data_IF_687364723173
#
_entry.id   IF_687364723173
#
_cell.length_a   1.000
_cell.length_b   1.000
_cell.length_c   1.000
_cell.angle_alpha   90.00
_cell.angle_beta   90.00
_cell.angle_gamma   90.00
#
_symmetry.space_group_name_H-M   'P 1'
#
loop_
_entity.id
_entity.type
_entity.pdbx_description
1 polymer ?
#
# COMPACT_ATOMS: atom_id res chain seq x y z
N UNK A 1 19.42 7.20 19.41
CA UNK A 1 18.43 7.50 18.61
C UNK A 1 17.88 5.96 18.13
N UNK A 2 16.34 5.94 17.97
CA UNK A 2 15.67 4.52 17.89
C UNK A 2 16.06 4.84 16.28
N UNK A 3 16.61 3.45 16.25
CA UNK A 3 16.48 3.18 14.17
C UNK A 3 15.23 2.82 13.97
N UNK A 4 14.55 3.87 12.83
CA UNK A 4 13.13 3.95 12.51
C UNK A 4 13.26 2.27 11.45
N UNK A 5 11.86 1.62 11.98
CA UNK A 5 11.61 0.63 11.03
C UNK A 5 11.20 0.60 9.30
N UNK A 6 11.55 0.33 8.52
CA UNK A 6 11.00 -0.11 7.19
C UNK A 6 9.81 -0.26 7.25
N UNK A 7 8.52 0.29 7.15
CA UNK A 7 7.16 0.06 7.20
C UNK A 7 6.42 -0.83 6.07
N UNK A 8 7.30 -0.10 5.05
CA UNK A 8 6.87 -0.59 3.05
C UNK A 8 8.28 -1.22 2.17
N UNK A 9 7.81 -1.62 1.44
CA UNK A 9 8.82 -2.28 0.97
C UNK A 9 7.83 -2.56 -0.69
N UNK A 10 8.50 -2.29 -1.89
CA UNK A 10 8.22 -2.35 -3.12
C UNK A 10 9.22 -3.22 -4.48
N UNK A 11 8.88 -4.28 -5.23
CA UNK A 11 9.76 -4.72 -5.96
C UNK A 11 9.51 -4.57 -7.79
N UNK A 12 10.18 -3.85 -7.95
CA UNK A 12 9.59 -3.54 -10.00
C UNK A 12 9.58 -4.99 -10.64
N UNK A 13 8.35 -5.45 -11.18
CA UNK A 13 7.95 -6.51 -12.07
C UNK A 13 8.84 -6.97 -13.09
N UNK A 14 9.52 -6.21 -13.36
CA UNK A 14 10.08 -5.77 -14.78
C UNK A 14 12.02 -5.82 -14.25
N UNK A 15 11.89 -6.37 -13.37
CA UNK A 15 13.55 -6.14 -13.04
C UNK A 15 13.65 -6.45 -11.60
N UNK A 16 15.48 -6.36 -10.67
CA UNK A 16 15.69 -6.39 -9.92
C UNK A 16 15.64 -5.14 -8.53
N UNK A 17 14.99 -4.13 -8.87
CA UNK A 17 14.57 -2.81 -8.11
C UNK A 17 13.60 -3.50 -7.23
N UNK A 18 14.18 -2.94 -6.23
CA UNK A 18 14.15 -3.01 -4.32
C UNK A 18 13.67 -1.50 -4.30
N UNK A 19 12.43 -0.95 -3.43
CA UNK A 19 12.33 0.10 -2.80
C UNK A 19 11.92 -0.18 -1.24
N UNK A 20 12.42 0.13 -0.24
CA UNK A 20 11.98 0.33 1.00
C UNK A 20 11.82 1.34 1.48
N UNK A 21 10.44 1.86 2.34
CA UNK A 21 10.33 2.99 2.90
C UNK A 21 9.90 3.34 3.83
N UNK A 22 9.69 4.27 5.07
CA UNK A 22 9.33 4.72 6.44
C UNK A 22 8.00 5.70 5.82
N UNK A 23 6.76 5.03 6.12
CA UNK A 23 5.70 5.52 6.18
C UNK A 23 5.40 6.25 7.26
N UNK A 24 4.75 7.66 7.72
CA UNK A 24 4.20 7.81 8.73
C UNK A 24 2.96 8.45 8.74
N UNK A 25 1.82 7.88 9.01
CA UNK A 25 0.48 8.56 8.33
C UNK A 25 0.81 8.23 6.87
N UNK A 26 0.27 9.70 6.40
CA UNK A 26 0.18 9.74 4.93
C UNK A 26 1.95 10.51 4.62
N UNK A 27 2.67 10.61 5.11
CA UNK A 27 3.85 10.79 4.81
C UNK A 27 5.04 10.13 4.72
N UNK A 28 6.18 9.82 3.60
CA UNK A 28 7.12 8.90 3.51
C UNK A 28 8.30 10.08 4.20
N UNK A 29 8.63 9.32 5.37
CA UNK A 29 9.93 10.04 5.92
C UNK A 29 10.92 9.59 4.94
N UNK A 30 11.41 8.28 4.76
CA UNK A 30 12.54 7.94 4.19
C UNK A 30 12.08 7.08 3.72
N UNK A 31 12.93 7.05 1.55
CA UNK A 31 13.04 6.01 0.62
C UNK A 31 14.58 5.56 0.44
N UNK A 32 14.03 4.09 0.39
CA UNK A 32 16.24 3.77 -0.15
C UNK A 32 15.67 2.58 -1.05
N UNK A 33 16.09 3.15 -2.13
CA UNK A 33 15.86 2.02 -3.60
C UNK A 33 17.39 1.45 -3.62
N UNK A 34 17.14 0.20 -3.88
CA UNK A 34 18.52 -0.52 -3.89
C UNK A 34 18.36 -1.71 -5.24
N UNK A 35 18.84 -2.66 -5.20
CA UNK A 35 18.91 -3.82 -6.48
C UNK A 35 18.51 -5.20 -5.48
N UNK A 36 17.64 -5.63 -5.40
CA UNK A 36 16.98 -6.70 -4.17
C UNK A 36 18.40 -8.07 -4.42
N UNK A 37 19.48 -8.09 -5.00
CA UNK A 37 20.71 -9.11 -5.09
C UNK A 37 21.31 -8.21 -4.00
N UNK A 38 21.54 -6.87 -3.80
CA UNK A 38 22.27 -6.44 -2.51
C UNK A 38 22.06 -6.58 -1.70
N UNK A 39 20.41 -6.96 -1.16
CA UNK A 39 19.94 -6.55 0.00
C UNK A 39 20.70 -7.66 1.05
N UNK A 40 21.68 -8.88 0.95
CA UNK A 40 22.49 -9.36 1.65
C UNK A 40 23.36 -9.15 2.21
N UNK A 41 24.34 -8.28 1.21
CA UNK A 41 25.55 -7.26 1.54
C UNK A 41 25.05 -6.31 2.50
N UNK A 42 23.57 -5.96 2.83
CA UNK A 42 23.67 -4.72 3.64
C UNK A 42 22.71 -5.06 4.92
N UNK A 43 23.04 -5.64 5.67
CA UNK A 43 22.75 -6.06 7.25
C UNK A 43 21.89 -4.75 7.84
N UNK A 44 22.48 -3.95 8.00
CA UNK A 44 21.64 -2.93 8.40
C UNK A 44 20.31 -2.53 7.47
N UNK A 45 20.20 -2.55 6.63
CA UNK A 45 19.20 -2.65 6.22
C UNK A 45 17.65 -3.98 6.76
N UNK A 46 18.87 -4.94 6.76
CA UNK A 46 17.56 -6.02 6.75
C UNK A 46 17.24 -6.16 8.56
N UNK A 47 18.11 -5.41 9.41
CA UNK A 47 17.82 -5.28 10.71
C UNK A 47 16.83 -4.08 10.49
N UNK A 48 16.76 -3.22 10.02
CA UNK A 48 15.56 -2.34 9.98
C UNK A 48 13.84 -2.54 9.10
N UNK A 49 13.99 -3.84 8.89
CA UNK A 49 12.82 -4.47 8.16
C UNK A 49 12.03 -5.61 9.79
N UNK A 50 10.98 -6.02 9.73
CA UNK A 50 9.94 -6.69 10.18
C UNK A 50 10.33 -7.92 9.67
N UNK A 51 10.67 -9.07 10.78
CA UNK A 51 10.99 -10.44 10.52
C UNK A 51 9.90 -10.97 9.42
N UNK A 52 9.14 -10.78 9.05
CA UNK A 52 8.00 -11.16 8.05
C UNK A 52 8.53 -10.80 6.73
N UNK A 53 8.67 -9.48 6.42
CA UNK A 53 9.42 -8.61 5.25
C UNK A 53 10.97 -9.23 5.17
N UNK A 54 12.20 -9.21 6.15
CA UNK A 54 13.15 -9.91 6.09
C UNK A 54 13.02 -11.47 5.74
N UNK A 55 12.82 -13.21 5.80
CA UNK A 55 12.39 -13.89 5.10
C UNK A 55 12.51 -13.40 3.84
N UNK A 56 10.94 -13.00 3.08
CA UNK A 56 10.86 -12.72 1.74
C UNK A 56 11.56 -12.23 0.88
N UNK A 57 12.20 -10.90 1.46
CA UNK A 57 12.58 -10.48 0.42
C UNK A 57 14.42 -11.33 0.42
N UNK A 58 14.96 -11.67 1.32
CA UNK A 58 16.24 -12.62 1.58
C UNK A 58 15.86 -13.63 0.53
N UNK A 59 14.48 -14.30 0.19
CA UNK A 59 14.61 -15.37 -0.41
C UNK A 59 14.44 -14.71 -1.96
N UNK A 60 13.59 -13.32 -2.04
CA UNK A 60 13.45 -13.26 -3.08
C UNK A 60 14.91 -12.65 -4.07
N UNK A 61 15.89 -12.09 -3.13
CA UNK A 61 16.96 -11.77 -3.51
C UNK A 61 17.93 -12.79 -3.96
N UNK A 62 17.79 -13.98 -3.65
CA UNK A 62 18.06 -15.24 -4.13
C UNK A 62 17.72 -15.89 -5.73
N UNK A 63 15.88 -15.77 -5.33
CA UNK A 63 15.61 -16.26 -6.88
C UNK A 63 15.53 -15.20 -8.25
N UNK A 64 16.15 -13.95 -7.56
CA UNK A 64 16.54 -12.73 -8.89
C UNK A 64 17.98 -13.53 -8.77
N UNK A 65 18.49 -13.54 -8.09
CA UNK A 65 20.20 -14.10 -8.23
C UNK A 65 20.23 -15.04 -8.92
N UNK A 66 19.58 -15.96 -9.36
CA UNK A 66 19.09 -17.28 -10.06
C UNK A 66 18.45 -16.99 -11.42
N UNK A 67 18.25 -15.68 -12.23
CA UNK A 67 17.74 -15.57 -13.01
C UNK A 67 15.95 -15.86 -12.74
N UNK A 68 15.19 -15.69 -11.91
CA UNK A 68 14.05 -16.03 -11.79
C UNK A 68 13.60 -14.64 -11.58
N UNK A 69 12.75 -13.55 -12.48
CA UNK A 69 12.05 -12.58 -12.39
C UNK A 69 10.86 -12.49 -11.85
N UNK A 70 10.17 -13.31 -11.50
CA UNK A 70 8.82 -13.55 -11.53
C UNK A 70 8.30 -13.13 -10.20
N UNK A 71 7.96 -11.98 -9.65
CA UNK A 71 6.91 -12.48 -8.04
C UNK A 71 5.85 -13.27 -8.26
N UNK A 72 5.76 -13.83 -6.96
CA UNK A 72 4.29 -14.85 -6.36
C UNK A 72 3.57 -13.87 -7.09
N UNK A 73 2.55 -13.73 -7.71
CA UNK A 73 1.34 -12.90 -7.77
C UNK A 73 0.49 -12.55 -6.95
N UNK A 74 0.44 -13.51 -5.87
CA UNK A 74 -0.27 -13.87 -4.96
C UNK A 74 -0.26 -12.93 -3.34
N UNK A 75 1.22 -12.24 -3.40
CA UNK A 75 1.72 -11.50 -2.49
C UNK A 75 1.44 -9.55 -3.77
N UNK A 76 0.88 -8.92 -2.77
CA UNK A 76 1.06 -7.76 -2.88
C UNK A 76 2.18 -6.57 -3.01
N UNK A 77 3.05 -7.17 -3.16
CA UNK A 77 4.33 -6.16 -3.26
C UNK A 77 3.97 -5.33 -4.49
N UNK A 78 3.87 -4.39 -3.48
CA UNK A 78 2.88 -2.70 -3.95
C UNK A 78 3.45 -2.87 -5.08
N UNK A 79 3.49 -2.22 -6.54
CA UNK A 79 4.10 -1.13 -7.49
C UNK A 79 4.45 -0.03 -6.47
N UNK A 80 5.73 0.48 -6.41
CA UNK A 80 5.91 1.54 -5.64
C UNK A 80 5.77 2.96 -6.94
N UNK A 81 5.33 2.49 -8.29
CA UNK A 81 4.90 3.76 -8.99
C UNK A 81 3.42 3.46 -8.56
N UNK A 82 2.66 2.72 -8.46
CA UNK A 82 1.32 2.97 -7.89
C UNK A 82 0.68 3.69 -7.20
N UNK A 83 1.55 3.48 -5.71
CA UNK A 83 1.22 4.31 -4.52
C UNK A 83 0.86 6.03 -4.47
N UNK A 84 1.67 6.32 -5.89
CA UNK A 84 1.08 7.60 -5.97
C UNK A 84 0.36 8.08 -6.65
N UNK A 85 -0.62 7.17 -7.12
CA UNK A 85 -1.90 6.64 -7.68
C UNK A 85 -3.28 7.11 -7.07
N UNK A 86 -2.63 5.83 -6.26
CA UNK A 86 -3.72 5.07 -5.34
C UNK A 86 -4.37 6.16 -4.25
N UNK A 87 -3.57 6.72 -4.04
CA UNK A 87 -4.23 8.11 -3.08
C UNK A 87 -5.26 8.90 -3.81
N UNK A 88 -5.10 9.17 -4.84
CA UNK A 88 -5.85 9.30 -6.26
C UNK A 88 -7.21 8.61 -6.63
N UNK A 89 -7.13 8.20 -6.96
CA UNK A 89 -8.07 6.71 -7.05
C UNK A 89 -8.84 6.03 -5.51
N UNK A 90 -8.28 6.32 -4.67
CA UNK A 90 -9.07 5.68 -2.97
C UNK A 90 -9.85 7.23 -3.24
N UNK A 91 -9.29 8.90 -3.43
CA UNK A 91 -9.79 9.87 -3.11
C UNK A 91 -11.15 10.54 -3.97
N UNK A 92 -10.83 9.29 -5.18
CA UNK A 92 -11.82 9.50 -6.11
C UNK A 92 -13.11 8.51 -5.92
N UNK A 93 -12.73 7.90 -5.34
CA UNK A 93 -13.98 6.28 -5.01
C UNK A 93 -14.63 7.07 -3.35
N UNK A 94 -13.99 7.88 -2.63
CA UNK A 94 -14.42 8.70 -1.36
C UNK A 94 -15.38 9.80 -2.22
N UNK A 95 -14.75 10.40 -2.95
CA UNK A 95 -16.03 11.67 -3.41
C UNK A 95 -17.01 10.91 -4.30
N UNK A 96 -16.59 9.61 -5.49
CA UNK A 96 -18.00 9.46 -5.73
C UNK A 96 -18.80 8.80 -4.85
N UNK A 97 -18.47 8.06 -3.90
CA UNK A 97 -19.31 7.66 -2.45
C UNK A 97 -20.23 8.46 -1.91
N UNK A 98 -19.72 9.98 -1.57
CA UNK A 98 -19.78 10.55 -1.17
C UNK A 98 -21.28 11.69 -1.62
N UNK A 99 -21.01 11.84 -3.09
CA UNK A 99 -21.81 12.51 -3.78
C UNK A 99 -22.44 11.67 -3.77
N UNK A 100 -22.69 10.47 -4.27
CA UNK A 100 -23.74 9.26 -4.48
C UNK A 100 -24.64 9.30 -2.72
N UNK A 101 -24.19 9.26 -2.32
CA UNK A 101 -24.82 9.42 -0.79
C UNK A 101 -25.41 10.64 -0.73
N UNK A 102 -24.78 12.32 -1.37
CA UNK A 102 -25.65 13.02 -1.08
C UNK A 102 -26.77 13.25 -2.69
N UNK A 103 -26.57 12.72 -3.27
CA UNK A 103 -27.78 12.46 -4.40
C UNK A 103 -29.04 11.53 -4.44
N UNK A 104 -28.43 10.60 -3.47
CA UNK A 104 -29.69 10.07 -2.28
C UNK A 104 -29.97 10.23 -1.49
N UNK A 105 -29.92 11.28 -0.89
CA UNK A 105 -30.32 12.30 0.46
C UNK A 105 -31.33 12.99 -0.18
N UNK A 106 -31.28 13.87 -0.98
CA UNK A 106 -31.68 14.40 -1.71
C UNK A 106 -33.15 13.99 -2.73
N UNK A 107 -33.44 12.93 -2.89
CA UNK A 107 -34.42 11.86 -2.97
C UNK A 107 -35.18 10.74 -1.78
N UNK A 108 -35.35 11.29 -0.74
CA UNK A 108 -36.19 10.87 0.14
C UNK A 108 -37.61 11.76 -0.23
N UNK A 109 -38.42 10.74 -0.75
CA UNK A 109 -40.15 11.30 -0.51
C UNK A 109 -40.44 11.63 0.78
N UNK A 110 -41.23 13.28 0.79
CA UNK A 110 -41.81 13.15 2.30
C UNK A 110 -42.35 11.77 3.41
N UNK A 111 -41.84 11.16 4.35
CA UNK A 111 -42.39 10.39 5.29
C UNK A 111 -43.71 10.85 5.35
N UNK A 112 -45.04 10.37 4.68
CA UNK A 112 -46.16 10.58 5.01
C UNK A 112 -46.63 9.70 6.30
N UNK A 113 -46.85 10.61 7.43
CA UNK A 113 -47.00 10.54 8.46
C UNK A 113 -48.50 10.42 8.52
N UNK A 114 -49.10 8.67 8.61
CA UNK A 114 -50.48 8.88 8.66
C UNK A 114 -50.69 8.88 10.34
N UNK A 115 -50.80 9.94 10.86
CA UNK A 115 -51.52 10.01 12.39
C UNK A 115 -53.07 10.41 12.01
N UNK A 116 -53.71 9.22 12.57
CA UNK A 116 -55.14 9.51 13.15
C UNK A 116 -55.43 10.52 13.60
N UNK A 117 -56.37 11.50 13.21
CA UNK A 117 -57.68 12.17 14.16
C UNK A 117 -58.40 11.27 14.72
N UNK A 118 -58.36 10.76 16.18
CA UNK A 118 -59.37 10.64 16.87
C UNK A 118 -59.24 11.26 17.94
N UNK A 119 -60.58 12.67 18.47
CA UNK A 119 -61.20 12.63 18.95
C UNK A 119 -61.64 14.35 18.94
#
# INVERSE_FOLDING_TARGET
>A
MTMQMFTHWGRSMEGPELDLWVQVGQSVTERISLDIRELPAHPELIERMPETFRYRMLWEAREVGKGNFTLDPKFHGYDAREVGNASDELEMLSNMLAAKVRARAGKRPPLRVVGAQGE
#
